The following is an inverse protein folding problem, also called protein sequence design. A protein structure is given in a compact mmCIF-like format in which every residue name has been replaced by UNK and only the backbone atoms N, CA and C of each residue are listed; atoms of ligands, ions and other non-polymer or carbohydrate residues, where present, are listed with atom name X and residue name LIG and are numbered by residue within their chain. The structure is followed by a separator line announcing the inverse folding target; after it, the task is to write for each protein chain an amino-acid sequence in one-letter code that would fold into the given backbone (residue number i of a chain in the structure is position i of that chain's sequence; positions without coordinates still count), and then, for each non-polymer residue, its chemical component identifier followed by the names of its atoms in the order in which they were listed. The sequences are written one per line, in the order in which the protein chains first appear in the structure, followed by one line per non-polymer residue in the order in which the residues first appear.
data_IF_882162552538
#
_entry.id   IF_882162552538
#
_cell.length_a   1.000
_cell.length_b   1.000
_cell.length_c   1.000
_cell.angle_alpha   90.00
_cell.angle_beta   90.00
_cell.angle_gamma   90.00
#
_symmetry.space_group_name_H-M   'P 1'
#
loop_
_entity.id
_entity.type
_entity.pdbx_description
1 polymer ?
#
# COMPACT_ATOMS: atom_id res chain seq x y z
N UNK A 1 -37.32 -16.96 -11.10
CA UNK A 1 -37.31 -15.32 -10.50
C UNK A 1 -35.40 -15.17 -10.26
N UNK A 2 -34.78 -14.54 -11.42
CA UNK A 2 -33.55 -14.38 -10.95
C UNK A 2 -33.29 -12.49 -10.42
N UNK A 3 -32.76 -12.49 -8.97
CA UNK A 3 -32.54 -11.47 -8.77
C UNK A 3 -31.24 -10.70 -9.82
N UNK A 4 -31.34 -9.90 -10.09
CA UNK A 4 -30.34 -9.11 -11.13
C UNK A 4 -29.25 -8.36 -9.83
N UNK A 5 -28.84 -8.89 -9.02
CA UNK A 5 -27.88 -8.25 -8.52
C UNK A 5 -27.09 -7.32 -9.21
N UNK A 6 -27.48 -5.70 -9.72
CA UNK A 6 -26.82 -4.72 -10.45
C UNK A 6 -25.69 -4.08 -8.62
N UNK A 7 -24.28 -4.15 -9.24
CA UNK A 7 -23.80 -3.86 -8.34
C UNK A 7 -23.67 -2.41 -8.78
N UNK A 8 -23.48 -1.33 -7.56
CA UNK A 8 -23.72 0.13 -7.87
C UNK A 8 -22.20 0.78 -8.44
N UNK A 9 -22.40 1.51 -9.55
CA UNK A 9 -21.14 2.10 -9.63
C UNK A 9 -20.33 2.66 -8.63
N UNK A 10 -18.93 2.86 -8.39
CA UNK A 10 -18.49 3.36 -7.07
C UNK A 10 -18.55 4.76 -7.30
N UNK A 11 -19.03 6.04 -6.25
CA UNK A 11 -19.06 7.06 -6.71
C UNK A 11 -17.79 7.56 -6.53
N UNK A 12 -17.24 9.27 -7.13
CA UNK A 12 -16.15 9.40 -6.86
C UNK A 12 -15.49 9.80 -5.17
N UNK A 13 -16.49 10.24 -4.61
CA UNK A 13 -16.58 9.70 -2.87
C UNK A 13 -16.10 8.69 -2.30
N UNK A 14 -16.99 7.66 -2.67
CA UNK A 14 -16.27 6.34 -2.11
C UNK A 14 -15.05 5.68 -2.64
N UNK A 15 -14.18 6.39 -3.75
CA UNK A 15 -12.77 5.71 -4.30
C UNK A 15 -11.72 7.23 -3.61
N UNK A 16 -12.27 8.43 -3.17
CA UNK A 16 -11.49 9.30 -2.20
C UNK A 16 -11.86 8.66 -0.62
N UNK A 17 -12.78 8.08 0.00
CA UNK A 17 -12.92 7.68 1.10
C UNK A 17 -11.74 6.11 0.79
N UNK A 18 -11.78 5.34 0.09
CA UNK A 18 -10.82 3.99 0.39
C UNK A 18 -8.91 4.53 -0.08
N UNK A 19 -8.86 5.53 -0.67
CA UNK A 19 -7.66 6.05 -0.93
C UNK A 19 -7.01 6.45 0.59
N UNK A 20 -8.50 7.58 1.30
CA UNK A 20 -7.97 7.74 2.56
C UNK A 20 -7.50 6.82 3.70
N UNK A 21 -8.46 5.67 3.89
CA UNK A 21 -8.56 4.84 4.35
C UNK A 21 -7.37 4.22 4.74
N UNK A 22 -6.77 3.50 3.29
CA UNK A 22 -5.35 2.70 2.91
C UNK A 22 -4.32 3.72 3.44
N UNK A 23 -4.31 5.09 3.25
CA UNK A 23 -2.94 5.96 3.31
C UNK A 23 -3.00 6.07 5.45
N UNK A 24 -3.97 5.97 5.73
CA UNK A 24 -4.47 6.12 7.30
C UNK A 24 -3.94 4.78 7.92
N UNK A 25 -4.40 3.37 7.34
CA UNK A 25 -3.74 2.28 7.28
C UNK A 25 -2.21 1.84 7.64
N UNK A 26 -1.97 2.55 6.72
CA UNK A 26 -0.02 2.18 6.38
C UNK A 26 0.23 3.37 7.28
N UNK A 27 -0.18 4.21 7.73
CA UNK A 27 0.43 5.43 8.75
C UNK A 27 0.11 4.89 10.34
N UNK A 28 -0.60 4.18 10.82
CA UNK A 28 -1.24 3.42 11.82
C UNK A 28 -0.07 2.39 11.73
N UNK A 29 0.19 1.18 10.92
CA UNK A 29 1.46 0.72 11.10
C UNK A 29 3.00 1.02 11.02
N UNK A 30 3.14 2.25 10.41
CA UNK A 30 3.95 2.60 10.73
C UNK A 30 4.59 3.13 11.84
N UNK A 31 3.46 3.94 12.61
CA UNK A 31 3.52 4.24 13.90
C UNK A 31 3.58 3.04 14.85
N UNK A 32 2.96 2.28 14.41
CA UNK A 32 3.42 0.78 15.43
C UNK A 32 4.68 -0.02 15.53
N UNK A 33 4.86 0.11 14.22
CA UNK A 33 6.59 -1.10 13.83
C UNK A 33 7.79 -0.03 14.40
N UNK A 34 7.47 0.98 14.22
CA UNK A 34 8.38 2.14 14.34
C UNK A 34 8.10 2.68 15.14
N UNK A 35 7.81 3.99 15.57
CA UNK A 35 7.66 4.93 15.96
C UNK A 35 7.74 4.37 17.84
N UNK A 36 6.43 3.82 18.06
CA UNK A 36 6.26 2.60 19.13
C UNK A 36 6.92 2.01 19.65
N UNK A 37 7.14 1.28 18.85
CA UNK A 37 7.81 -0.30 19.31
C UNK A 37 9.87 -0.08 19.14
N UNK A 38 9.93 0.83 18.40
CA UNK A 38 11.74 1.29 18.56
C UNK A 38 12.08 2.54 19.62
N UNK A 39 11.07 2.99 19.72
CA UNK A 39 11.39 3.87 20.65
C UNK A 39 11.73 3.39 21.99
N UNK A 40 12.14 4.80 22.52
CA UNK A 40 12.21 6.04 22.90
C UNK A 40 13.44 6.38 21.80
N UNK A 41 13.24 7.62 21.24
CA UNK A 41 14.19 8.08 20.42
C UNK A 41 15.10 9.40 20.95
N UNK A 42 16.31 9.56 20.23
CA UNK A 42 17.27 10.38 20.91
C UNK A 42 17.17 11.62 20.18
N UNK A 43 16.82 11.37 19.13
CA UNK A 43 16.78 12.82 18.21
C UNK A 43 16.26 12.45 16.93
N UNK A 44 16.08 13.39 16.01
CA UNK A 44 15.30 13.54 14.53
C UNK A 44 15.47 12.77 14.00
N UNK A 45 17.55 13.13 13.56
CA UNK A 45 17.86 12.00 12.46
C UNK A 45 17.95 10.25 12.75
N UNK A 46 17.67 9.77 14.04
CA UNK A 46 17.57 8.60 14.09
C UNK A 46 16.10 7.87 13.92
N UNK A 47 15.03 8.86 13.69
CA UNK A 47 13.69 8.73 13.54
C UNK A 47 13.81 8.29 11.79
N UNK A 48 14.36 9.78 11.15
CA UNK A 48 14.98 9.59 9.67
C UNK A 48 15.34 8.28 8.83
N UNK A 49 16.62 7.98 9.75
CA UNK A 49 17.12 6.49 9.52
C UNK A 49 15.86 5.54 9.61
N UNK A 50 15.59 5.34 10.79
CA UNK A 50 14.46 4.24 10.66
C UNK A 50 13.65 4.32 10.09
N UNK A 51 13.17 5.07 9.29
CA UNK A 51 11.80 5.41 8.84
C UNK A 51 12.61 5.19 7.17
N UNK A 52 13.59 5.83 6.41
CA UNK A 52 14.42 4.96 5.28
C UNK A 52 14.43 3.22 5.68
N UNK A 53 14.89 3.10 6.55
CA UNK A 53 14.93 1.16 6.66
C UNK A 53 13.49 1.05 6.15
N UNK A 54 12.85 1.52 7.08
CA UNK A 54 11.57 0.53 7.38
C UNK A 54 10.63 0.63 5.97
N UNK A 55 10.98 2.31 4.84
CA UNK A 55 10.17 2.17 3.69
C UNK A 55 10.88 0.69 2.65
N UNK A 56 12.48 1.28 2.65
CA UNK A 56 12.87 0.08 1.81
C UNK A 56 13.06 -1.54 2.40
N UNK A 57 12.31 -1.92 3.50
CA UNK A 57 12.19 -3.24 4.11
C UNK A 57 10.62 -3.45 3.57
N UNK A 58 10.08 -2.65 3.52
CA UNK A 58 8.23 -2.48 3.50
C UNK A 58 8.39 -2.87 1.77
N UNK A 59 8.82 -1.57 0.85
CA UNK A 59 8.56 -1.57 -0.45
C UNK A 59 9.37 -2.77 -1.07
N UNK A 60 10.34 -3.45 -0.56
CA UNK A 60 11.23 -4.55 -1.42
C UNK A 60 11.16 -5.92 -0.85
N UNK A 61 10.91 -5.78 0.46
CA UNK A 61 11.17 -6.96 1.25
C UNK A 61 10.30 -7.40 2.30
N UNK A 62 9.27 -6.94 2.12
CA UNK A 62 8.09 -7.53 3.38
C UNK A 62 6.72 -8.14 2.45
N UNK A 63 6.70 -9.18 2.14
CA UNK A 63 6.09 -10.08 1.41
C UNK A 63 4.43 -9.44 2.33
N UNK A 64 3.72 -9.91 0.95
CA UNK A 64 1.97 -9.35 1.35
C UNK A 64 1.19 -9.89 0.54
N UNK A 65 0.22 -10.88 1.74
CA UNK A 65 -0.56 -12.10 0.91
C UNK A 65 -1.48 -11.44 -0.02
N UNK A 66 -2.35 -10.69 0.31
CA UNK A 66 -3.27 -9.68 -1.04
C UNK A 66 -3.10 -9.39 -2.10
N UNK A 67 -1.02 -9.32 -2.31
CA UNK A 67 -1.25 -9.16 -3.42
C UNK A 67 0.05 -10.37 -4.13
N UNK A 68 -0.53 -11.72 -3.74
CA UNK A 68 0.72 -13.09 -3.80
C UNK A 68 1.34 -12.83 -3.42
N UNK A 69 1.74 -12.81 -2.25
CA UNK A 69 2.80 -13.05 -0.94
C UNK A 69 4.46 -12.49 -2.60
N UNK A 70 4.70 -11.37 -2.77
CA UNK A 70 5.67 -10.46 -3.21
C UNK A 70 5.52 -8.98 -2.64
N UNK A 71 6.86 -8.66 -2.78
CA UNK A 71 6.65 -7.37 -2.18
C UNK A 71 6.55 -6.07 -2.68
N UNK A 72 5.35 -4.83 -2.22
CA UNK A 72 4.52 -3.92 -2.68
C UNK A 72 5.66 -3.89 -4.34
N UNK A 73 6.93 -3.34 -4.07
CA UNK A 73 7.45 -2.35 -5.59
C UNK A 73 7.67 -3.53 -6.76
N UNK A 74 7.38 -5.12 -6.51
CA UNK A 74 7.25 -6.31 -7.37
C UNK A 74 5.54 -6.00 -7.82
N UNK A 75 5.35 -5.86 -7.28
CA UNK A 75 3.47 -5.75 -7.01
C UNK A 75 3.19 -5.03 -8.31
N UNK A 76 3.64 -3.53 -8.14
CA UNK A 76 3.51 -2.08 -8.66
C UNK A 76 4.36 -2.33 -10.34
N UNK A 77 5.20 -2.75 -10.17
CA UNK A 77 6.20 -3.28 -11.57
C UNK A 77 5.49 -4.03 -12.69
N UNK A 78 4.65 -5.16 -11.45
CA UNK A 78 3.79 -6.29 -12.60
C UNK A 78 2.87 -5.40 -13.03
N UNK A 79 1.90 -4.44 -12.20
CA UNK A 79 1.00 -3.84 -12.37
C UNK A 79 1.13 -3.00 -13.97
N UNK A 80 2.22 -2.08 -13.64
CA UNK A 80 2.54 -1.05 -14.85
C UNK A 80 2.97 -2.15 -16.29
N UNK A 81 3.78 -3.14 -16.22
CA UNK A 81 4.16 -3.83 -17.24
C UNK A 81 2.79 -4.67 -18.04
N UNK A 82 1.46 -4.70 -17.03
CA UNK A 82 0.80 -5.52 -17.61
C UNK A 82 -0.38 -3.94 -18.23
N UNK A 83 -0.15 -3.47 -17.86
CA UNK A 83 -0.97 -1.90 -17.62
C UNK A 83 -0.35 -0.98 -19.87
N UNK A 84 1.19 -1.78 -19.62
CA UNK A 84 1.51 -0.97 -21.08
C UNK A 84 1.44 -2.29 -21.83
N UNK A 85 0.91 -3.57 -21.67
CA UNK A 85 0.85 -4.67 -22.46
C UNK A 85 -0.26 -4.34 -22.95
N UNK A 86 -1.66 -3.78 -22.09
CA UNK A 86 -2.87 -3.87 -22.72
C UNK A 86 -3.02 -2.53 -23.59
N UNK A 87 -2.43 -1.82 -23.36
CA UNK A 87 -2.38 -0.50 -24.45
C UNK A 87 -1.70 -0.10 -25.80
N UNK A 88 -0.84 -1.22 -25.52
CA UNK A 88 0.04 -1.76 -26.54
C UNK A 88 -0.56 -2.78 -27.92
N UNK A 89 -1.93 -3.43 -27.01
CA UNK A 89 -2.66 -4.28 -27.48
C UNK A 89 -4.28 -3.74 -28.21
N UNK A 90 -4.39 -2.54 -27.87
CA UNK A 90 -5.85 -2.03 -28.18
C UNK A 90 -5.22 -0.74 -29.06
#
# INVERSE_FOLDING_TARGET
MSAHLTFPRRTSLDKYRSITALAESINGLYKAEVIHRRGPWRNIESVEFATLEWVDWFNHRRLLEPIGNIPPAEAEANFYAALEQLAMAA
#
